data_IF_276728237134
#
_entry.id   IF_276728237134
#
_cell.length_a   1.000
_cell.length_b   1.000
_cell.length_c   1.000
_cell.angle_alpha   90.00
_cell.angle_beta   90.00
_cell.angle_gamma   90.00
#
_symmetry.space_group_name_H-M   'P 1'
#
loop_
_entity.id
_entity.type
_entity.pdbx_description
1 polymer ?
#
# COMPACT_ATOMS: atom_id res chain seq x y z
N UNK A 1 -9.43 -46.89 67.29
CA UNK A 1 -9.52 -47.22 66.34
C UNK A 1 -9.44 -46.51 65.12
N UNK A 2 -8.22 -46.71 64.15
CA UNK A 2 -7.75 -45.85 63.43
C UNK A 2 -7.99 -44.39 63.01
N UNK A 3 -7.18 -43.27 63.52
CA UNK A 3 -6.15 -43.06 61.63
C UNK A 3 -6.17 -41.33 61.61
N UNK A 4 -6.11 -40.53 61.62
CA UNK A 4 -7.05 -39.39 61.07
C UNK A 4 -4.95 -38.31 61.00
N UNK A 5 -3.76 -38.95 60.51
CA UNK A 5 -2.64 -38.34 60.18
C UNK A 5 -1.86 -38.53 59.21
N UNK A 6 -2.21 -39.14 57.88
CA UNK A 6 -2.18 -39.66 56.80
C UNK A 6 -2.11 -38.89 55.36
N UNK A 7 -3.22 -38.21 55.52
CA UNK A 7 -3.60 -36.96 54.06
C UNK A 7 -2.81 -36.12 54.29
N UNK A 8 -2.57 -35.47 55.25
CA UNK A 8 -2.21 -33.33 54.97
C UNK A 8 -0.57 -33.69 54.87
N UNK A 9 -0.43 -34.39 54.87
CA UNK A 9 1.60 -35.09 54.72
C UNK A 9 1.47 -34.72 53.29
N UNK A 10 0.42 -35.86 52.45
CA UNK A 10 0.51 -36.01 50.97
C UNK A 10 0.04 -35.15 50.10
N UNK A 11 -0.87 -33.97 50.58
CA UNK A 11 -1.29 -33.05 49.78
C UNK A 11 -0.31 -32.33 50.07
N UNK A 12 0.58 -31.83 50.59
CA UNK A 12 1.42 -30.42 50.94
C UNK A 12 2.55 -31.22 50.24
N UNK A 13 3.09 -32.70 50.17
CA UNK A 13 4.10 -33.06 49.45
C UNK A 13 3.68 -33.01 47.96
N UNK A 14 2.67 -33.46 47.61
CA UNK A 14 2.54 -33.05 45.63
C UNK A 14 2.21 -31.46 45.47
N UNK A 15 1.91 -30.49 46.54
CA UNK A 15 1.63 -29.13 45.96
C UNK A 15 3.47 -28.53 45.80
N UNK A 16 4.21 -29.52 46.87
CA UNK A 16 5.95 -29.12 46.52
C UNK A 16 6.45 -29.87 45.00
N UNK A 17 6.19 -30.80 44.67
CA UNK A 17 6.37 -31.45 43.74
C UNK A 17 6.12 -30.67 42.14
N UNK A 18 4.30 -30.22 42.49
CA UNK A 18 4.59 -29.19 41.03
C UNK A 18 4.59 -27.97 41.46
N UNK A 19 4.76 -27.19 41.75
CA UNK A 19 5.52 -26.14 42.22
C UNK A 19 7.44 -26.17 41.72
N UNK A 20 7.98 -27.26 42.18
CA UNK A 20 9.29 -27.25 41.95
C UNK A 20 9.30 -28.04 40.17
N UNK A 21 8.48 -28.54 39.35
CA UNK A 21 8.68 -28.85 38.42
C UNK A 21 7.97 -28.33 36.96
N UNK A 22 7.89 -26.57 37.45
CA UNK A 22 6.93 -26.11 37.02
C UNK A 22 7.66 -24.35 36.80
N UNK A 23 8.59 -24.39 37.40
CA UNK A 23 9.51 -23.42 37.69
C UNK A 23 10.23 -23.43 36.19
N UNK A 24 9.70 -23.35 35.22
CA UNK A 24 10.08 -22.61 33.91
C UNK A 24 10.70 -21.17 34.31
N UNK A 25 12.34 -21.15 34.30
CA UNK A 25 12.83 -20.04 34.30
C UNK A 25 12.34 -19.36 33.23
N UNK A 26 11.05 -18.14 33.74
CA UNK A 26 11.29 -17.04 33.02
C UNK A 26 12.78 -16.17 33.39
N UNK A 27 13.61 -16.91 32.73
CA UNK A 27 15.06 -16.05 32.86
C UNK A 27 14.64 -14.70 32.48
N UNK A 28 14.11 -13.48 33.52
CA UNK A 28 13.93 -11.92 33.73
C UNK A 28 15.14 -11.66 33.01
N UNK A 29 14.93 -11.07 31.26
CA UNK A 29 16.05 -10.52 30.42
C UNK A 29 16.93 -9.71 31.60
N UNK A 30 18.06 -10.11 31.47
CA UNK A 30 19.44 -9.52 32.33
C UNK A 30 19.41 -7.95 32.33
N UNK A 31 19.05 -7.42 33.01
CA UNK A 31 18.70 -6.30 33.39
C UNK A 31 20.04 -5.51 32.90
N UNK A 32 21.24 -5.83 32.84
CA UNK A 32 22.65 -5.68 32.55
C UNK A 32 22.84 -5.83 31.11
N UNK A 33 21.79 -6.97 30.79
CA UNK A 33 21.68 -6.76 28.93
C UNK A 33 21.30 -5.36 28.32
N UNK A 34 19.81 -5.68 29.01
CA UNK A 34 18.82 -4.14 28.51
C UNK A 34 19.91 -2.74 28.79
N UNK A 35 20.56 -2.77 29.53
CA UNK A 35 21.18 -1.47 29.80
C UNK A 35 22.82 -1.01 29.22
N UNK A 36 23.50 -2.68 28.76
CA UNK A 36 24.60 -2.78 27.31
C UNK A 36 23.24 -1.69 26.10
N UNK A 37 22.68 -2.51 26.18
CA UNK A 37 21.82 -2.15 24.96
C UNK A 37 21.53 -0.44 24.73
N UNK A 38 21.10 0.01 25.76
CA UNK A 38 20.59 1.13 25.69
C UNK A 38 22.00 2.09 25.96
N UNK A 39 23.06 1.83 26.79
CA UNK A 39 24.09 2.80 26.64
C UNK A 39 24.64 2.50 24.74
N UNK A 40 24.51 1.44 24.57
CA UNK A 40 24.74 1.95 22.96
C UNK A 40 24.64 0.84 21.87
N UNK A 41 23.09 1.36 21.78
CA UNK A 41 22.49 0.98 20.91
C UNK A 41 23.12 0.50 19.52
N UNK A 42 22.47 -0.40 18.53
CA UNK A 42 22.88 -0.87 17.31
C UNK A 42 22.24 0.37 15.73
N UNK A 43 22.78 -0.23 14.79
CA UNK A 43 22.29 1.15 14.00
C UNK A 43 20.72 0.92 13.89
N UNK A 44 20.11 -0.06 14.11
CA UNK A 44 18.81 -0.57 13.96
C UNK A 44 18.03 0.55 14.80
N UNK A 45 18.48 0.85 16.12
CA UNK A 45 17.31 1.85 16.94
C UNK A 45 17.98 3.24 16.25
N UNK A 46 19.05 3.79 15.77
CA UNK A 46 19.22 4.93 15.53
C UNK A 46 18.09 5.21 14.31
N UNK A 47 17.93 7.23 14.32
CA UNK A 47 17.34 7.88 13.32
C UNK A 47 17.40 7.54 11.84
N UNK A 48 16.48 7.04 10.69
CA UNK A 48 16.54 6.78 9.63
C UNK A 48 16.07 8.09 8.76
N UNK A 49 16.23 9.28 8.70
CA UNK A 49 15.92 10.20 7.52
C UNK A 49 15.65 9.43 6.14
N UNK A 50 14.84 10.42 5.67
CA UNK A 50 14.34 9.99 4.13
C UNK A 50 15.85 11.11 3.53
N UNK A 51 16.73 10.71 2.96
CA UNK A 51 17.66 11.00 1.86
C UNK A 51 17.61 11.55 0.92
N UNK A 52 17.28 12.59 0.67
CA UNK A 52 17.00 12.84 -1.41
C UNK A 52 17.67 12.99 -2.13
N UNK A 53 17.29 12.32 -3.00
CA UNK A 53 18.48 11.75 -3.88
C UNK A 53 17.49 12.72 -5.35
N UNK A 54 17.96 14.01 -5.39
CA UNK A 54 17.39 14.76 -6.49
C UNK A 54 17.88 15.83 -7.57
N UNK A 55 19.37 15.40 -7.90
CA UNK A 55 20.50 15.72 -8.95
C UNK A 55 20.98 15.20 -9.54
N UNK A 56 21.83 15.46 -10.57
CA UNK A 56 23.08 14.38 -10.97
C UNK A 56 24.43 14.56 -9.84
N UNK A 57 24.19 13.02 -9.34
CA UNK A 57 24.70 12.89 -7.83
C UNK A 57 26.15 12.10 -8.14
N UNK A 58 26.96 12.42 -7.35
CA UNK A 58 28.68 11.98 -7.62
C UNK A 58 28.70 10.64 -6.34
N UNK A 59 29.46 9.71 -6.86
CA UNK A 59 29.84 8.61 -5.78
C UNK A 59 30.37 9.69 -4.47
N UNK A 60 31.41 10.44 -4.86
CA UNK A 60 31.97 11.23 -3.36
C UNK A 60 30.82 12.27 -2.82
N UNK A 61 29.74 12.47 -3.36
CA UNK A 61 29.03 13.39 -2.78
C UNK A 61 28.07 12.49 -1.88
N UNK A 62 28.08 11.18 -1.96
CA UNK A 62 27.09 9.82 -1.56
C UNK A 62 27.66 9.28 -0.50
N UNK A 63 29.13 9.56 -0.61
CA UNK A 63 30.00 9.28 0.11
C UNK A 63 30.30 9.97 1.58
N UNK A 64 30.62 11.28 1.20
CA UNK A 64 30.65 12.21 2.08
C UNK A 64 29.31 12.51 3.16
N UNK A 65 28.12 12.59 2.45
CA UNK A 65 27.11 12.77 2.98
C UNK A 65 26.51 11.53 4.21
N UNK A 66 26.84 10.27 3.61
CA UNK A 66 27.28 9.18 4.34
C UNK A 66 27.81 9.56 6.12
N UNK A 67 29.21 9.64 5.84
CA UNK A 67 30.09 10.38 6.73
C UNK A 67 29.22 11.23 7.49
N UNK A 68 29.24 12.33 6.95
CA UNK A 68 28.68 13.77 7.45
C UNK A 68 27.73 13.16 8.64
N UNK A 69 26.24 11.96 8.10
CA UNK A 69 25.59 11.45 8.78
C UNK A 69 25.80 10.85 9.98
N UNK A 70 26.53 9.78 9.83
CA UNK A 70 27.55 9.16 10.66
C UNK A 70 28.33 9.29 11.56
N UNK A 71 28.93 10.76 11.53
CA UNK A 71 29.30 11.56 12.43
C UNK A 71 28.15 12.35 13.60
N UNK A 72 27.45 12.11 13.23
CA UNK A 72 26.11 13.10 14.19
C UNK A 72 25.23 12.11 14.36
N UNK A 73 25.60 10.47 14.58
CA UNK A 73 24.63 9.60 14.86
C UNK A 73 23.75 9.02 14.33
N UNK A 74 23.29 9.82 13.26
CA UNK A 74 22.54 9.24 11.97
C UNK A 74 22.97 7.51 11.21
N UNK A 75 22.43 6.65 11.57
CA UNK A 75 22.80 5.34 11.30
C UNK A 75 21.95 4.98 10.47
N UNK A 76 20.97 5.37 9.61
CA UNK A 76 20.16 5.12 8.86
C UNK A 76 19.79 5.96 7.85
N UNK A 77 19.55 5.09 6.57
CA UNK A 77 18.58 6.66 5.74
C UNK A 77 17.51 5.45 4.84
N UNK A 78 16.64 6.62 4.33
CA UNK A 78 15.94 5.60 3.43
C UNK A 78 16.44 6.84 2.12
N UNK A 79 17.08 5.91 0.84
CA UNK A 79 17.26 6.90 -0.57
C UNK A 79 15.80 6.91 -1.19
N UNK A 80 16.09 8.56 -1.27
CA UNK A 80 14.54 8.73 -1.10
C UNK A 80 14.56 9.73 -2.63
N UNK A 81 14.17 9.22 -3.34
CA UNK A 81 14.35 10.30 -4.83
C UNK A 81 13.51 10.92 -5.21
N UNK A 82 13.77 12.31 -5.61
CA UNK A 82 12.62 13.36 -5.69
C UNK A 82 13.06 14.20 -6.87
N UNK A 83 11.26 15.46 -7.25
CA UNK A 83 11.72 15.59 -8.33
C UNK A 83 13.01 16.92 -7.98
N UNK A 84 13.72 16.95 -9.31
CA UNK A 84 15.00 17.28 -9.84
C UNK A 84 16.23 16.17 -9.94
N UNK A 85 15.67 14.75 -9.74
CA UNK A 85 16.45 13.53 -10.01
C UNK A 85 17.24 13.73 -11.17
N UNK A 86 18.60 14.07 -11.66
CA UNK A 86 18.91 13.96 -12.98
C UNK A 86 19.53 12.24 -13.73
N UNK A 87 20.11 12.02 -12.37
CA UNK A 87 20.37 10.62 -12.35
C UNK A 87 19.37 9.61 -12.72
N UNK A 88 19.32 9.11 -14.03
CA UNK A 88 18.03 8.17 -14.15
C UNK A 88 17.94 6.74 -13.07
N UNK A 89 16.42 7.10 -12.59
CA UNK A 89 16.04 6.31 -12.05
C UNK A 89 16.06 4.59 -12.19
N UNK A 90 16.58 3.69 -11.33
CA UNK A 90 16.98 2.33 -11.72
C UNK A 90 17.83 2.11 -13.14
N UNK A 91 18.29 2.92 -13.56
CA UNK A 91 19.67 2.63 -14.22
C UNK A 91 20.79 1.98 -13.74
N UNK A 92 21.66 1.88 -14.14
CA UNK A 92 23.02 1.34 -14.08
C UNK A 92 23.50 2.87 -13.33
N UNK A 93 23.48 4.00 -13.78
CA UNK A 93 24.31 4.96 -13.28
C UNK A 93 23.63 5.14 -11.75
N UNK A 94 22.50 4.90 -11.42
CA UNK A 94 21.68 4.79 -10.46
C UNK A 94 22.39 3.66 -9.33
N UNK A 95 22.40 2.53 -9.66
CA UNK A 95 23.09 0.90 -9.05
C UNK A 95 24.45 1.41 -8.86
N UNK A 96 25.17 2.43 -9.32
CA UNK A 96 27.10 2.69 -8.77
C UNK A 96 26.42 3.27 -7.76
N UNK A 97 25.66 4.46 -7.49
CA UNK A 97 25.69 5.57 -6.43
C UNK A 97 25.23 4.44 -5.03
N UNK A 98 24.16 3.73 -5.78
CA UNK A 98 23.69 2.65 -4.38
C UNK A 98 24.78 1.67 -3.72
N UNK A 99 25.87 1.17 -5.01
CA UNK A 99 26.98 -0.02 -4.26
C UNK A 99 28.11 1.24 -3.53
N UNK A 100 27.95 2.43 -3.83
CA UNK A 100 29.06 3.28 -3.18
C UNK A 100 28.54 3.25 -1.86
N UNK A 101 27.11 3.86 -1.68
CA UNK A 101 26.29 3.91 -0.40
C UNK A 101 26.38 3.07 0.49
N UNK A 102 26.17 1.50 -0.50
CA UNK A 102 26.40 0.50 0.31
C UNK A 102 28.00 -0.27 0.79
N UNK A 103 28.90 0.24 -0.08
CA UNK A 103 29.84 0.14 0.73
C UNK A 103 30.29 0.97 1.74
N UNK A 104 30.22 1.89 1.58
CA UNK A 104 30.87 2.70 3.01
C UNK A 104 29.33 2.65 4.35
N UNK A 105 28.49 2.54 3.99
CA UNK A 105 27.36 2.10 5.34
C UNK A 105 28.18 0.72 5.44
N UNK A 106 28.73 0.11 4.86
CA UNK A 106 29.42 -1.15 6.02
C UNK A 106 31.06 -1.11 6.68
N UNK A 107 31.46 0.28 6.27
CA UNK A 107 32.35 0.40 7.10
C UNK A 107 31.72 1.20 8.00
N UNK A 108 30.48 2.22 7.89
CA UNK A 108 29.78 3.00 9.23
C UNK A 108 29.63 2.05 10.61
N UNK A 109 28.73 1.04 9.79
CA UNK A 109 27.71 -0.03 10.22
C UNK A 109 26.70 0.79 10.33
N UNK A 110 25.78 1.67 9.17
CA UNK A 110 24.82 1.81 8.70
C UNK A 110 23.92 1.17 7.97
N UNK A 111 22.70 0.90 8.37
CA UNK A 111 21.86 0.63 7.35
C UNK A 111 21.30 1.71 6.17
N UNK A 112 20.75 1.19 5.24
CA UNK A 112 20.33 1.77 3.91
C UNK A 112 18.97 1.06 3.05
N UNK A 113 17.84 2.03 3.40
CA UNK A 113 16.49 1.73 3.05
C UNK A 113 15.84 2.18 1.61
N UNK A 114 15.18 0.92 0.91
CA UNK A 114 14.80 1.27 0.09
C UNK A 114 13.62 2.34 0.10
N UNK A 115 13.67 3.14 -0.47
CA UNK A 115 11.86 4.37 -1.27
C UNK A 115 11.84 3.09 -2.38
N UNK A 116 10.54 2.90 -2.57
CA UNK A 116 9.75 1.72 -3.45
C UNK A 116 9.91 2.80 -4.91
N UNK A 117 9.54 3.83 -4.79
CA UNK A 117 8.99 4.65 -5.89
C UNK A 117 10.20 5.89 -6.61
N UNK A 118 9.81 6.55 -7.65
CA UNK A 118 10.19 7.89 -7.96
C UNK A 118 8.93 8.56 -8.62
N UNK A 119 8.88 9.74 -7.69
CA UNK A 119 8.93 9.90 -6.49
C UNK A 119 7.62 9.88 -5.68
N UNK A 120 6.83 9.69 -6.27
CA UNK A 120 5.47 9.26 -5.07
C UNK A 120 4.33 9.34 -5.75
N UNK A 121 3.55 9.13 -5.89
CA UNK A 121 2.73 7.90 -4.74
C UNK A 121 2.99 6.36 -5.20
N UNK A 122 3.54 5.72 -4.32
CA UNK A 122 4.15 4.06 -4.96
C UNK A 122 2.82 3.47 -5.73
N UNK A 123 3.76 2.64 -6.45
CA UNK A 123 2.58 1.74 -7.76
C UNK A 123 3.42 2.12 -9.44
N UNK A 124 4.19 3.30 -9.33
CA UNK A 124 3.86 3.34 -11.51
C UNK A 124 5.38 3.64 -11.14
N UNK A 125 6.24 3.23 -10.38
CA UNK A 125 7.47 3.12 -10.61
C UNK A 125 8.54 4.30 -11.62
N UNK A 126 8.10 5.58 -11.34
CA UNK A 126 9.01 6.29 -12.00
C UNK A 126 8.03 6.41 -13.93
N UNK A 127 6.95 5.76 -13.84
CA UNK A 127 6.39 5.43 -15.34
C UNK A 127 6.90 4.40 -15.65
N UNK A 128 7.69 3.17 -15.21
CA UNK A 128 8.19 1.92 -15.72
C UNK A 128 6.69 0.82 -15.78
N UNK A 129 5.75 0.74 -14.49
CA UNK A 129 4.94 0.02 -14.99
C UNK A 129 4.40 0.33 -15.83
N UNK A 130 3.59 1.36 -15.93
CA UNK A 130 2.49 1.57 -16.86
C UNK A 130 2.58 1.84 -18.47
N UNK A 131 4.49 2.18 -18.45
CA UNK A 131 5.22 1.71 -19.55
C UNK A 131 5.21 0.04 -20.09
N UNK A 132 5.58 -0.77 -19.65
CA UNK A 132 5.82 -2.35 -19.33
C UNK A 132 4.02 -2.95 -19.42
N UNK A 133 3.15 -2.27 -18.87
CA UNK A 133 1.42 -2.78 -18.24
C UNK A 133 0.62 -1.77 -18.73
N UNK A 134 0.17 -1.25 -20.26
CA UNK A 134 -0.47 -0.05 -20.45
C UNK A 134 -2.25 -0.38 -19.98
N UNK A 135 -2.63 -1.91 -19.80
CA UNK A 135 -3.81 -2.19 -19.20
C UNK A 135 -3.84 -1.91 -17.67
N UNK A 136 -2.60 -1.70 -16.72
CA UNK A 136 -3.07 -1.26 -15.49
C UNK A 136 -3.25 0.60 -15.39
N UNK A 137 -3.43 1.41 -16.41
CA UNK A 137 -3.45 2.85 -16.56
C UNK A 137 -4.95 2.74 -15.44
N UNK A 138 -4.23 3.78 -14.75
CA UNK A 138 -5.67 4.12 -13.65
C UNK A 138 -7.16 4.42 -13.49
N UNK A 139 -8.22 3.93 -13.22
CA UNK A 139 -9.38 4.18 -13.12
C UNK A 139 -10.59 5.05 -12.25
N UNK A 140 -11.39 5.28 -12.36
CA UNK A 140 -12.05 6.30 -11.90
C UNK A 140 -13.82 5.74 -12.29
N UNK A 141 -14.45 5.87 -11.79
CA UNK A 141 -15.97 6.39 -12.33
C UNK A 141 -16.62 7.56 -11.69
N UNK A 142 -16.51 8.35 -12.91
CA UNK A 142 -17.58 9.78 -13.19
C UNK A 142 -18.69 10.01 -13.33
N UNK A 143 -19.64 10.18 -12.47
CA UNK A 143 -20.75 10.45 -12.53
C UNK A 143 -21.75 11.74 -12.86
N UNK A 144 -22.06 11.72 -13.76
CA UNK A 144 -22.85 13.30 -14.72
C UNK A 144 -24.18 13.05 -14.47
N UNK A 145 -24.59 14.25 -13.89
CA UNK A 145 -26.27 14.60 -14.26
C UNK A 145 -26.77 15.43 -15.48
N UNK A 146 -27.91 14.84 -16.32
CA UNK A 146 -28.12 15.79 -17.79
C UNK A 146 -29.87 15.83 -17.62
N UNK A 147 -30.34 16.76 -17.92
CA UNK A 147 -31.66 16.97 -18.73
C UNK A 147 -32.06 16.39 -19.81
N UNK A 148 -31.43 15.62 -20.05
CA UNK A 148 -31.47 14.85 -21.31
C UNK A 148 -30.91 13.44 -21.06
N UNK A 149 -31.06 12.48 -21.95
CA UNK A 149 -30.51 10.96 -22.29
C UNK A 149 -29.39 11.43 -22.36
N UNK A 150 -28.25 10.86 -22.12
CA UNK A 150 -27.16 10.88 -22.27
C UNK A 150 -26.86 9.45 -23.51
N UNK A 151 -26.17 10.04 -24.56
CA UNK A 151 -25.61 9.05 -25.29
C UNK A 151 -25.11 7.91 -24.81
N UNK A 152 -25.06 6.27 -25.98
CA UNK A 152 -24.66 5.19 -25.16
C UNK A 152 -22.36 5.94 -25.42
N UNK A 153 -21.51 5.91 -24.63
CA UNK A 153 -20.70 6.40 -25.69
C UNK A 153 -18.91 5.23 -25.00
N UNK A 154 -17.93 5.51 -25.62
CA UNK A 154 -16.96 5.14 -24.98
C UNK A 154 -16.80 4.76 -22.97
N UNK A 155 -16.59 3.57 -22.67
CA UNK A 155 -16.45 4.24 -21.43
C UNK A 155 -17.88 3.96 -20.65
N UNK A 156 -18.63 4.78 -20.71
CA UNK A 156 -19.96 4.43 -19.89
C UNK A 156 -20.62 2.99 -19.61
N UNK A 157 -20.53 3.11 -18.14
CA UNK A 157 -20.78 1.83 -17.32
C UNK A 157 -22.47 1.62 -16.96
N UNK A 158 -22.96 2.78 -16.92
CA UNK A 158 -24.67 3.04 -16.55
C UNK A 158 -25.45 4.10 -17.02
N UNK A 159 -26.66 4.33 -17.55
CA UNK A 159 -27.60 5.20 -17.16
C UNK A 159 -28.70 5.03 -16.36
N UNK A 160 -28.88 6.08 -15.52
CA UNK A 160 -30.02 6.05 -15.05
C UNK A 160 -30.80 7.08 -15.22
N UNK A 161 -32.38 6.99 -15.27
CA UNK A 161 -33.10 8.30 -15.26
C UNK A 161 -34.15 8.01 -13.76
N UNK A 162 -34.66 9.23 -13.15
CA UNK A 162 -34.89 9.37 -12.68
C UNK A 162 -36.17 8.91 -12.79
N UNK A 163 -37.22 8.20 -11.77
CA UNK A 163 -38.91 7.74 -12.03
C UNK A 163 -39.29 7.82 -10.54
N UNK A 164 -39.92 9.40 -10.13
CA UNK A 164 -40.50 9.60 -9.17
C UNK A 164 -39.25 9.73 -8.26
N UNK A 165 -38.82 9.10 -7.22
CA UNK A 165 -37.69 9.17 -6.47
C UNK A 165 -37.21 8.51 -6.47
N UNK A 166 -37.02 7.15 -7.21
CA UNK A 166 -36.28 6.38 -7.91
C UNK A 166 -35.30 6.23 -8.80
N UNK A 167 -34.01 6.14 -8.72
CA UNK A 167 -33.29 5.95 -10.45
C UNK A 167 -33.75 4.63 -10.57
N UNK A 168 -33.57 4.70 -12.14
CA UNK A 168 -34.03 3.03 -12.64
C UNK A 168 -32.62 2.97 -13.84
N UNK A 169 -31.81 1.90 -13.58
CA UNK A 169 -30.93 1.82 -14.56
C UNK A 169 -31.91 1.52 -16.08
N UNK A 170 -31.49 2.11 -16.95
CA UNK A 170 -32.00 2.48 -18.44
C UNK A 170 -30.53 1.84 -19.33
N UNK A 171 -29.69 1.49 -19.17
CA UNK A 171 -28.48 1.22 -19.31
C UNK A 171 -28.77 0.42 -21.09
N UNK A 172 -29.75 -0.68 -21.15
CA UNK A 172 -29.65 -1.76 -22.01
C UNK A 172 -30.93 -0.81 -23.02
N UNK A 173 -31.28 0.16 -22.74
CA UNK A 173 -32.34 0.99 -23.73
C UNK A 173 -31.88 1.66 -24.31
N UNK A 174 -30.76 2.75 -23.65
CA UNK A 174 -30.05 3.40 -24.36
C UNK A 174 -28.95 2.76 -25.43
N UNK A 175 -28.52 1.56 -25.36
CA UNK A 175 -27.58 0.74 -25.62
C UNK A 175 -28.14 0.26 -27.02
N UNK A 176 -29.57 0.11 -26.78
CA UNK A 176 -30.79 -0.37 -28.15
C UNK A 176 -31.40 0.99 -28.96
N UNK A 177 -30.54 2.00 -28.75
CA UNK A 177 -30.90 3.21 -29.16
C UNK A 177 -32.29 3.91 -28.90
N UNK A 178 -33.19 3.16 -27.91
CA UNK A 178 -34.35 3.72 -27.34
C UNK A 178 -34.47 5.30 -27.04
N UNK A 179 -35.39 5.76 -27.84
CA UNK A 179 -35.86 7.12 -27.33
C UNK A 179 -36.48 7.51 -26.06
N UNK A 180 -35.96 8.64 -24.95
CA UNK A 180 -36.41 8.87 -23.71
C UNK A 180 -36.72 10.43 -23.92
N UNK A 181 -37.97 10.79 -23.18
CA UNK A 181 -38.03 12.53 -23.28
C UNK A 181 -37.30 12.93 -22.33
N UNK A 182 -37.06 14.55 -22.41
CA UNK A 182 -36.34 15.13 -21.34
C UNK A 182 -36.50 14.90 -19.88
N UNK A 183 -36.05 14.90 -18.95
CA UNK A 183 -35.71 14.42 -17.47
C UNK A 183 -34.24 14.19 -16.77
N UNK A 184 -34.56 13.86 -15.57
CA UNK A 184 -33.04 13.70 -14.86
C UNK A 184 -32.52 12.58 -14.81
N UNK A 185 -31.49 12.19 -15.53
CA UNK A 185 -30.39 11.54 -15.49
C UNK A 185 -29.52 11.44 -14.68
N UNK A 186 -28.73 9.99 -14.53
CA UNK A 186 -27.41 10.27 -14.10
C UNK A 186 -26.64 9.57 -15.22
N UNK A 187 -25.75 9.88 -16.15
CA UNK A 187 -24.70 9.00 -16.80
C UNK A 187 -23.58 8.20 -15.87
N UNK A 188 -23.11 7.46 -16.02
CA UNK A 188 -22.06 6.85 -15.33
C UNK A 188 -21.21 6.20 -16.32
N UNK A 189 -19.41 6.68 -16.03
CA UNK A 189 -18.55 6.40 -17.05
C UNK A 189 -17.03 6.20 -16.50
N UNK A 190 -15.94 5.44 -17.17
CA UNK A 190 -15.03 5.41 -16.91
C UNK A 190 -14.53 6.31 -16.91
N UNK A 191 -13.24 6.81 -16.08
CA UNK A 191 -12.43 7.90 -16.59
C UNK A 191 -11.39 7.32 -16.40
N UNK A 192 -10.43 7.43 -17.14
CA UNK A 192 -9.25 7.31 -17.28
C UNK A 192 -7.99 8.05 -16.58
N UNK A 193 -6.88 7.78 -16.39
CA UNK A 193 -5.90 8.65 -15.56
C UNK A 193 -5.01 9.27 -16.26
N UNK A 194 -4.78 10.38 -16.44
CA UNK A 194 -4.28 11.21 -17.68
C UNK A 194 -2.66 11.04 -17.40
N UNK A 195 -1.55 11.28 -18.41
CA UNK A 195 -0.21 11.66 -18.48
C UNK A 195 -0.14 12.74 -17.54
N UNK A 196 0.98 13.13 -16.71
CA UNK A 196 0.90 14.12 -16.29
C UNK A 196 2.75 14.15 -15.79
N UNK A 197 3.87 14.76 -15.55
CA UNK A 197 4.85 15.00 -15.54
C UNK A 197 5.23 14.75 -14.24
N UNK A 198 4.10 14.77 -12.93
CA UNK A 198 4.59 13.99 -11.87
C UNK A 198 4.85 12.85 -11.91
N UNK A 199 4.05 11.88 -12.38
CA UNK A 199 4.10 10.68 -13.03
C UNK A 199 4.62 9.99 -14.00
N UNK A 200 6.36 10.89 -13.81
CA UNK A 200 7.05 10.54 -15.24
C UNK A 200 6.57 10.45 -16.49
N UNK A 201 5.39 11.71 -17.28
CA UNK A 201 4.81 11.59 -18.10
C UNK A 201 4.38 10.36 -18.55
N UNK A 202 3.80 9.94 -17.74
CA UNK A 202 2.66 8.62 -17.90
C UNK A 202 2.03 8.44 -16.57
N UNK A 203 1.12 8.26 -16.70
CA UNK A 203 -0.14 7.80 -15.84
C UNK A 203 -0.01 7.23 -14.52
N UNK A 204 -0.82 7.49 -13.62
CA UNK A 204 -0.92 6.73 -12.43
C UNK A 204 -1.73 5.21 -12.72
N UNK A 205 -1.09 4.33 -11.57
CA UNK A 205 -2.11 3.05 -12.15
C UNK A 205 -3.33 2.32 -11.10
N UNK A 206 -3.92 1.72 -11.71
CA UNK A 206 -5.10 1.15 -11.03
C UNK A 206 -4.75 -0.16 -10.30
N UNK A 207 -4.17 0.22 -8.98
CA UNK A 207 -3.80 -1.02 -7.70
C UNK A 207 -5.14 -2.03 -7.42
N UNK A 208 -6.06 -1.95 -7.88
CA UNK A 208 -7.06 -2.62 -8.13
C UNK A 208 -7.23 -3.65 -8.91
N UNK A 209 -6.32 -3.16 -9.89
CA UNK A 209 -6.12 -4.44 -11.17
C UNK A 209 -5.05 -5.29 -10.72
N UNK A 210 -5.51 -6.60 -11.20
CA UNK A 210 -4.52 -7.54 -10.55
C UNK A 210 -3.23 -8.11 -11.16
N UNK A 211 -2.21 -8.16 -10.89
CA UNK A 211 -0.83 -7.90 -11.90
C UNK A 211 0.02 -6.65 -11.92
N UNK A 212 -0.37 -5.44 -11.15
CA UNK A 212 -0.14 -4.37 -11.19
C UNK A 212 1.11 -4.45 -9.96
N UNK A 213 0.58 -4.53 -8.72
CA UNK A 213 1.75 -5.04 -7.38
C UNK A 213 2.72 -5.64 -7.97
N UNK A 214 2.60 -6.98 -8.85
CA UNK A 214 3.62 -8.08 -9.15
C UNK A 214 4.63 -7.19 -10.40
N UNK A 215 4.16 -6.53 -11.37
CA UNK A 215 5.07 -6.05 -12.15
C UNK A 215 5.53 -4.40 -11.51
N UNK A 216 4.86 -4.34 -10.61
CA UNK A 216 5.73 -2.73 -9.82
C UNK A 216 6.87 -3.67 -9.14
N UNK A 217 6.77 -4.54 -8.41
CA UNK A 217 7.89 -5.22 -7.63
C UNK A 217 9.12 -5.70 -8.42
N UNK A 218 8.43 -6.36 -9.54
CA UNK A 218 9.06 -6.84 -10.79
C UNK A 218 9.97 -5.74 -11.66
N UNK A 219 9.75 -4.38 -11.43
CA UNK A 219 10.83 -3.51 -11.82
C UNK A 219 11.23 -2.71 -11.09
N UNK A 220 10.73 -3.31 -9.60
CA UNK A 220 11.59 -2.02 -8.84
C UNK A 220 12.16 -3.18 -7.52
N UNK A 221 11.93 -3.80 -6.70
CA UNK A 221 12.33 -4.52 -5.75
C UNK A 221 13.48 -5.73 -6.13
N UNK A 222 12.56 -6.57 -7.45
CA UNK A 222 13.32 -7.60 -7.90
C UNK A 222 14.65 -6.96 -8.73
N UNK A 223 14.87 -5.77 -9.28
CA UNK A 223 16.34 -4.90 -9.96
C UNK A 223 16.90 -4.90 -8.63
N UNK A 224 16.56 -4.19 -7.39
CA UNK A 224 17.42 -4.00 -6.21
C UNK A 224 18.05 -5.30 -5.84
N UNK A 225 16.86 -6.25 -5.32
CA UNK A 225 17.74 -7.69 -5.20
C UNK A 225 18.94 -7.99 -6.04
N UNK A 226 18.81 -7.97 -7.41
CA UNK A 226 20.16 -8.32 -8.46
C UNK A 226 20.98 -7.69 -7.99
N UNK A 227 20.84 -5.90 -8.18
CA UNK A 227 21.88 -5.14 -8.29
C UNK A 227 22.73 -4.93 -6.74
N UNK A 228 22.33 -4.99 -5.83
CA UNK A 228 22.72 -5.16 -4.61
C UNK A 228 23.23 -5.87 -3.66
N UNK A 229 22.29 -7.04 -4.19
CA UNK A 229 22.85 -8.52 -4.11
C UNK A 229 22.82 -8.95 -2.36
N UNK A 230 23.95 -9.07 -1.96
CA UNK A 230 24.54 -9.68 -0.48
C UNK A 230 24.02 -8.26 0.49
N UNK A 231 23.23 -7.54 -0.03
CA UNK A 231 23.42 -6.22 1.15
C UNK A 231 21.23 -6.66 1.51
N UNK A 232 20.88 -7.27 0.54
CA UNK A 232 19.17 -7.10 0.57
C UNK A 232 18.94 -8.12 1.30
N UNK A 233 18.01 -7.65 2.25
CA UNK A 233 17.68 -7.73 3.55
C UNK A 233 18.71 -8.60 4.42
N UNK A 234 19.43 -7.50 4.46
CA UNK A 234 20.80 -7.69 5.80
C UNK A 234 20.85 -5.41 5.77
N UNK A 235 22.06 -5.38 5.33
CA UNK A 235 21.98 -4.00 5.24
C UNK A 235 21.17 -2.86 4.83
N UNK A 236 20.15 -3.71 3.94
CA UNK A 236 19.39 -3.00 3.67
C UNK A 236 18.37 -4.00 4.10
N UNK A 237 17.38 -3.56 5.91
CA UNK A 237 16.63 -4.20 6.10
C UNK A 237 15.14 -4.14 5.60
N UNK A 238 14.99 -3.35 4.74
CA UNK A 238 13.94 -3.20 4.17
C UNK A 238 12.87 -2.33 3.32
N UNK A 239 12.12 -1.75 3.05
CA UNK A 239 11.36 -1.14 1.62
C UNK A 239 9.88 -0.04 2.09
N UNK A 240 10.03 1.12 2.11
CA UNK A 240 9.69 2.28 2.32
C UNK A 240 8.62 2.24 1.41
N UNK A 241 7.33 2.10 1.63
CA UNK A 241 5.86 2.71 0.88
C UNK A 241 5.33 3.92 0.70
N UNK A 242 5.34 4.82 -0.17
CA UNK A 242 4.76 6.42 0.28
C UNK A 242 3.38 6.77 -0.29
N UNK A 243 1.96 6.20 0.45
CA UNK A 243 0.92 7.23 -0.06
C UNK A 243 0.06 6.46 -1.72
N UNK A 244 0.62 4.39 -1.39
CA UNK A 244 -0.25 4.38 -2.74
C UNK A 244 -2.10 4.63 -2.42
N UNK A 245 -2.68 4.63 -3.27
CA UNK A 245 -4.42 5.23 -3.26
C UNK A 245 -5.13 4.17 -4.39
N UNK A 246 -6.28 4.81 -3.92
CA UNK A 246 -7.33 4.10 -4.64
C UNK A 246 -8.12 4.92 -6.34
N UNK A 247 -7.45 6.20 -6.16
CA UNK A 247 -8.36 7.36 -6.91
C UNK A 247 -7.04 7.73 -8.26
N UNK A 248 -6.80 7.43 -9.16
CA UNK A 248 -5.53 7.62 -9.57
C UNK A 248 -6.42 8.75 -10.91
N UNK A 249 -7.97 8.78 -11.23
CA UNK A 249 -8.52 9.54 -12.26
C UNK A 249 -9.43 9.90 -11.74
N UNK A 250 -9.21 10.24 -10.53
CA UNK A 250 -10.31 11.44 -9.76
C UNK A 250 -11.43 10.11 -9.62
N UNK A 251 -12.83 10.64 -9.18
CA UNK A 251 -14.32 10.47 -9.61
C UNK A 251 -14.07 9.08 -8.12
N UNK A 252 -15.03 7.95 -8.65
CA UNK A 252 -14.71 6.69 -7.71
C UNK A 252 -13.97 5.59 -7.76
N UNK A 253 -13.36 5.34 -6.80
CA UNK A 253 -12.23 4.35 -7.01
C UNK A 253 -13.07 3.13 -8.17
N UNK A 254 -12.62 2.92 -8.79
CA UNK A 254 -12.81 2.02 -9.83
C UNK A 254 -11.88 0.90 -11.03
N UNK A 255 -12.60 -0.24 -10.74
CA UNK A 255 -11.83 -1.38 -11.95
C UNK A 255 -13.02 -2.59 -12.18
N UNK A 256 -12.53 -3.01 -13.50
CA UNK A 256 -13.27 -3.50 -14.04
C UNK A 256 -14.30 -5.03 -13.23
N UNK A 257 -13.27 -5.48 -12.70
CA UNK A 257 -13.62 -6.92 -12.01
C UNK A 257 -14.80 -6.10 -10.71
N UNK A 258 -14.80 -5.19 -10.36
CA UNK A 258 -15.58 -4.50 -8.92
C UNK A 258 -17.40 -5.53 -9.26
N UNK A 259 -18.00 -4.76 -10.00
CA UNK A 259 -19.08 -4.90 -10.06
C UNK A 259 -19.44 -7.18 -9.91
N UNK A 260 -18.91 -7.35 -10.27
CA UNK A 260 -19.15 -8.74 -10.17
C UNK A 260 -18.69 -9.08 -9.01
N UNK A 261 -17.30 -9.08 -8.57
CA UNK A 261 -16.88 -9.46 -6.94
C UNK A 261 -17.79 -8.98 -5.75
N UNK A 262 -18.13 -7.46 -6.16
CA UNK A 262 -19.60 -7.17 -5.40
C UNK A 262 -20.80 -8.03 -5.44
N UNK A 263 -21.82 -8.20 -6.43
CA UNK A 263 -22.26 -8.77 -6.65
C UNK A 263 -22.21 -10.64 -6.03
N UNK A 264 -21.20 -11.04 -6.27
CA UNK A 264 -20.58 -12.22 -6.13
C UNK A 264 -20.82 -12.40 -4.22
N UNK A 265 -20.38 -11.11 -3.67
CA UNK A 265 -20.05 -11.36 -2.07
C UNK A 265 -21.61 -10.76 -1.84
N UNK A 266 -22.12 -10.26 -2.21
CA UNK A 266 -22.94 -8.97 -1.50
C UNK A 266 -24.92 -9.83 -2.18
N UNK A 267 -24.57 -10.35 -3.09
CA UNK A 267 -25.24 -11.08 -3.26
C UNK A 267 -26.68 -10.17 -4.38
N UNK A 268 -26.41 -8.87 -4.65
CA UNK A 268 -27.03 -7.92 -5.21
C UNK A 268 -26.39 -7.01 -5.94
N UNK A 269 -26.84 -6.94 -7.33
CA UNK A 269 -25.89 -5.79 -8.22
C UNK A 269 -25.23 -4.52 -7.95
N UNK A 270 -24.22 -3.97 -7.99
CA UNK A 270 -23.54 -2.53 -7.91
C UNK A 270 -23.92 -2.28 -8.71
N UNK A 271 -24.30 -2.47 -10.24
CA UNK A 271 -24.54 -1.89 -11.38
C UNK A 271 -26.11 -0.98 -11.15
N UNK A 272 -27.07 -1.64 -10.33
CA UNK A 272 -28.41 -1.10 -10.09
C UNK A 272 -28.49 0.17 -8.62
N UNK A 273 -27.35 0.25 -8.21
CA UNK A 273 -27.22 1.11 -7.13
C UNK A 273 -26.11 2.15 -6.93
N UNK A 274 -25.90 2.11 -8.38
CA UNK A 274 -24.38 3.26 -8.78
C UNK A 274 -24.31 4.54 -8.29
N UNK A 275 -25.65 5.35 -8.56
CA UNK A 275 -26.06 6.59 -7.93
C UNK A 275 -26.55 6.63 -6.12
N UNK A 276 -26.26 5.33 -5.78
CA UNK A 276 -26.24 5.79 -4.36
C UNK A 276 -24.41 5.98 -3.74
N UNK A 277 -23.82 5.54 -4.18
CA UNK A 277 -22.57 6.12 -3.64
C UNK A 277 -22.14 7.99 -3.97
N UNK A 278 -22.57 8.35 -4.80
CA UNK A 278 -22.72 9.88 -4.55
C UNK A 278 -24.05 10.75 -3.70
N UNK A 279 -25.38 10.06 -3.86
CA UNK A 279 -26.64 10.48 -3.65
C UNK A 279 -27.43 9.69 -2.51
N UNK A 280 -27.53 10.24 -1.65
CA UNK A 280 -28.65 9.73 -0.14
C UNK A 280 -29.44 8.62 -0.59
N UNK A 281 -29.87 8.03 -1.88
CA UNK A 281 -30.87 7.42 -2.28
C UNK A 281 -31.18 6.40 -1.85
N UNK A 282 -32.37 5.42 -1.92
CA UNK A 282 -32.38 3.93 -1.50
C UNK A 282 -31.79 3.83 -0.51
N UNK A 283 -31.04 2.52 -0.66
CA UNK A 283 -30.44 2.09 0.91
C UNK A 283 -28.77 2.37 0.71
N UNK A 284 -28.38 3.62 0.48
CA UNK A 284 -27.63 3.75 0.32
C UNK A 284 -26.08 3.76 1.22
N UNK A 285 -26.64 4.20 2.65
CA UNK A 285 -25.38 3.46 3.76
C UNK A 285 -25.28 2.17 3.40
N UNK A 286 -26.31 1.18 3.25
CA UNK A 286 -25.69 -0.53 3.15
C UNK A 286 -24.49 -0.71 2.02
N UNK A 287 -25.24 -0.04 0.54
CA UNK A 287 -24.35 0.16 -0.57
C UNK A 287 -22.57 0.64 0.02
N UNK A 288 -23.00 1.92 -0.09
CA UNK A 288 -21.71 2.75 0.20
C UNK A 288 -20.54 1.78 1.23
N UNK A 289 -21.36 1.31 2.28
CA UNK A 289 -20.57 0.51 3.53
C UNK A 289 -19.90 -0.96 2.82
N UNK A 290 -20.31 -1.39 1.82
CA UNK A 290 -20.13 -2.78 0.79
C UNK A 290 -19.49 -2.61 0.13
N UNK A 291 -19.66 -0.99 -0.74
CA UNK A 291 -18.72 -0.94 -1.86
C UNK A 291 -17.36 -0.32 -1.17
N UNK A 292 -17.13 0.34 -0.07
CA UNK A 292 -16.06 1.06 0.46
C UNK A 292 -14.72 -0.47 1.30
N UNK A 293 -15.88 -1.44 1.48
CA UNK A 293 -15.63 -2.83 2.11
C UNK A 293 -14.91 -3.83 1.23
N UNK A 294 -15.26 -3.66 0.28
CA UNK A 294 -14.98 -4.51 -1.23
C UNK A 294 -13.60 -3.84 -1.70
N UNK A 295 -13.37 -2.38 -1.57
CA UNK A 295 -12.61 -1.59 -2.52
C UNK A 295 -11.60 -1.85 -1.10
N UNK A 296 -11.42 -2.15 -0.02
CA UNK A 296 -10.34 -2.04 1.42
C UNK A 296 -9.91 -3.62 0.91
N UNK A 297 -10.91 -4.37 0.91
CA UNK A 297 -10.56 -6.25 0.83
C UNK A 297 -9.94 -6.32 -0.42
N UNK A 298 -10.03 -5.46 -2.06
CA UNK A 298 -8.90 -5.76 -3.31
C UNK A 298 -8.02 -4.86 -3.16
N UNK A 299 -7.93 -3.86 -2.26
CA UNK A 299 -6.67 -3.16 -2.36
C UNK A 299 -5.82 -4.08 -1.37
N UNK A 300 -6.44 -4.70 -0.52
CA UNK A 300 -5.45 -5.86 0.47
C UNK A 300 -5.14 -6.63 -0.41
N UNK A 301 -5.85 -7.34 -1.16
CA UNK A 301 -5.81 -8.86 -1.92
C UNK A 301 -4.52 -8.30 -3.09
N UNK A 302 -4.56 -6.88 -3.58
CA UNK A 302 -4.10 -6.37 -4.90
C UNK A 302 -2.77 -5.67 -4.56
N UNK A 303 -2.44 -5.27 -3.03
CA UNK A 303 -1.39 -4.29 -2.47
C UNK A 303 -0.64 -4.70 -1.79
N UNK A 304 -1.44 -5.31 -0.46
CA UNK A 304 -0.76 -5.59 1.20
C UNK A 304 -0.04 -6.59 0.97
N UNK A 305 -0.72 -7.38 0.73
CA UNK A 305 -0.70 -8.73 0.93
C UNK A 305 0.34 -9.12 0.09
N UNK A 306 0.69 -8.93 -1.58
CA UNK A 306 1.76 -9.35 -2.41
C UNK A 306 2.82 -9.00 -2.13
N UNK A 307 2.87 -6.98 -1.41
CA UNK A 307 3.63 -6.53 -1.06
C UNK A 307 4.73 -7.26 0.44
N UNK A 308 3.96 -7.75 1.34
CA UNK A 308 3.91 -8.09 2.48
C UNK A 308 4.89 -9.66 2.46
N UNK A 309 4.19 -10.15 1.19
CA UNK A 309 4.54 -12.09 1.00
C UNK A 309 6.09 -11.37 0.56
N UNK A 310 6.52 -10.75 -0.54
CA UNK A 310 7.31 -10.30 -1.37
C UNK A 310 8.51 -9.71 -0.31
N UNK A 311 8.11 -9.43 0.77
CA UNK A 311 9.34 -8.57 1.87
C UNK A 311 9.39 -9.74 2.66
N UNK A 312 8.48 -10.47 3.10
CA UNK A 312 8.78 -11.68 4.15
C UNK A 312 9.69 -12.73 3.51
N UNK A 313 9.30 -12.82 2.06
CA UNK A 313 10.40 -13.91 1.80
C UNK A 313 11.41 -13.72 1.71
N UNK A 314 11.69 -12.37 1.35
CA UNK A 314 13.01 -11.94 0.96
C UNK A 314 14.39 -10.87 2.26
N UNK A 315 13.24 -11.61 3.56
CA UNK A 315 13.95 -11.13 5.14
C UNK A 315 13.85 -9.45 4.80
N UNK A 316 13.00 -9.12 4.41
CA UNK A 316 12.56 -7.08 4.13
C UNK A 316 11.51 -6.75 4.94
N UNK A 317 11.97 -5.99 6.02
CA UNK A 317 10.35 -4.96 6.85
C UNK A 317 9.95 -4.44 5.36
N UNK A 318 8.57 -4.55 5.65
CA UNK A 318 7.98 -3.65 4.86
C UNK A 318 7.20 -2.31 5.70
N UNK A 319 7.64 -1.14 5.51
CA UNK A 319 6.56 0.19 6.09
C UNK A 319 6.66 1.00 5.24
N UNK A 320 5.76 1.93 5.54
CA UNK A 320 5.73 2.95 5.10
C UNK A 320 4.27 3.83 5.30
N UNK A 321 3.35 5.14 4.48
CA UNK A 321 2.39 4.97 5.50
C UNK A 321 1.58 5.17 3.98
N UNK A 322 0.19 5.79 4.67
CA UNK A 322 -0.69 5.39 3.54
C UNK A 322 -1.62 6.96 3.98
N UNK A 323 -3.00 7.45 3.24
CA UNK A 323 -3.42 8.47 3.15
C UNK A 323 -4.24 8.71 4.90
N UNK A 324 -3.73 8.37 5.67
CA UNK A 324 -4.05 8.13 7.13
C UNK A 324 -4.72 9.78 7.39
N UNK A 325 -3.80 11.25 6.55
CA UNK A 325 -3.67 12.05 7.09
C UNK A 325 -5.06 13.05 6.36
N UNK A 326 -5.64 12.08 5.64
CA UNK A 326 -6.83 12.61 4.51
C UNK A 326 -8.13 11.77 5.75
N UNK A 327 -7.93 11.16 6.74
CA UNK A 327 -9.08 10.95 7.24
C UNK A 327 -10.01 12.15 7.52
N UNK A 328 -11.51 11.99 7.60
CA UNK A 328 -12.25 10.72 7.30
C UNK A 328 -12.34 10.56 5.62
N UNK A 329 -11.88 10.51 4.44
CA UNK A 329 -12.04 10.34 3.60
C UNK A 329 -11.06 9.48 2.66
N UNK A 330 -12.26 8.44 2.82
CA UNK A 330 -12.05 6.69 2.64
C UNK A 330 -12.01 6.68 1.19
N UNK A 331 -11.65 7.59 0.24
CA UNK A 331 -12.00 7.10 -1.41
C UNK A 331 -10.34 6.88 -1.80
N UNK A 332 -9.34 7.51 -1.07
CA UNK A 332 -8.02 7.28 -1.38
C UNK A 332 -7.44 6.06 -0.63
N UNK A 333 -7.64 5.77 0.53
CA UNK A 333 -7.94 4.55 1.25
C UNK A 333 -8.59 4.11 2.58
N UNK A 334 -9.18 3.20 1.76
CA UNK A 334 -11.12 3.02 2.94
C UNK A 334 -10.51 2.80 3.89
N UNK A 335 -9.62 1.76 4.24
CA UNK A 335 -9.43 1.98 6.14
C UNK A 335 -7.94 1.75 6.50
N UNK A 336 -6.91 2.71 6.47
CA UNK A 336 -5.24 2.86 7.05
C UNK A 336 -4.90 1.68 7.75
N UNK A 337 -5.94 2.07 9.01
CA UNK A 337 -5.19 1.33 10.23
C UNK A 337 -5.33 -0.30 9.79
N UNK A 338 -6.05 -0.97 8.58
CA UNK A 338 -6.39 -2.07 8.63
C UNK A 338 -5.05 -2.37 7.29
N UNK A 339 -5.29 -1.90 6.72
CA UNK A 339 -3.57 -1.61 5.68
C UNK A 339 -2.26 -1.78 6.54
N UNK A 340 -2.24 -1.07 7.82
CA UNK A 340 -1.09 -1.48 8.32
C UNK A 340 -0.80 -2.51 9.50
N UNK A 341 -1.70 -3.54 9.21
CA UNK A 341 -1.70 -4.91 9.37
C UNK A 341 -0.47 -5.81 8.39
N UNK A 342 -0.88 -5.00 7.16
CA UNK A 342 0.45 -5.48 6.33
C UNK A 342 2.18 -4.90 6.14
N UNK A 343 2.11 -4.10 6.86
CA UNK A 343 3.34 -3.72 7.25
C UNK A 343 3.80 -4.71 8.32
N UNK A 344 5.36 -4.89 8.24
CA UNK A 344 5.63 -5.68 9.22
C UNK A 344 6.95 -4.74 10.26
#
# INVERSE_FOLDING_TARGET
MFAASGDFAVVITALICCCLLSASHVQATDTSEAFALFEKPPCEYATAPLWVWNDMLTEEQVVGTMRDLASQKVMQVFVHPRPGLMTPYLSDAWFRLWRAALAEAEKLDMNVWIYDENSYPSGFAGGFVPEAMPESRGRGLAMKESDAPPPWGAGMVAVYRLDGEKYQNISRQIQANETFPPGKYVGCSVQRAEDAAWTGNRCYVDLLYPGVVEKFLDVTAERYRREIGQHFGKRVPGIFTDEPHLQPAGGLPWTERLPEAFEKRWGYSLLDHLVCLSKPVGDYKRVRHNYLQLLHELFVECWGKPSFEFCQRNNLEFTGHYWEHEWPYCLRVPYSMAMYAWHQ
#
